data_IF_825851692217
#
_entry.id   IF_825851692217
#
_cell.length_a   1.000
_cell.length_b   1.000
_cell.length_c   1.000
_cell.angle_alpha   90.00
_cell.angle_beta   90.00
_cell.angle_gamma   90.00
#
_symmetry.space_group_name_H-M   'P 1'
#
loop_
_entity.id
_entity.type
_entity.pdbx_description
1 polymer ?
#
# COMPACT_ATOMS: atom_id res chain seq x y z
N UNK A 1 -45.99 24.13 -17.88
CA UNK A 1 -45.06 23.97 -18.09
C UNK A 1 -44.33 23.68 -16.85
N UNK A 2 -43.95 22.47 -16.48
CA UNK A 2 -43.60 22.40 -15.42
C UNK A 2 -42.18 22.32 -14.80
N UNK A 3 -41.84 23.28 -14.01
CA UNK A 3 -40.67 23.66 -13.33
C UNK A 3 -40.05 22.80 -12.56
N UNK A 4 -40.13 21.72 -12.16
CA UNK A 4 -39.77 20.48 -11.49
C UNK A 4 -39.68 19.34 -12.12
N UNK A 5 -39.28 19.07 -13.77
CA UNK A 5 -38.73 17.87 -14.16
C UNK A 5 -37.42 17.90 -15.02
N UNK A 6 -36.42 18.41 -14.14
CA UNK A 6 -35.30 18.22 -14.29
C UNK A 6 -34.56 17.52 -13.21
N UNK A 7 -34.99 16.24 -13.61
CA UNK A 7 -34.16 15.12 -13.67
C UNK A 7 -32.89 15.43 -13.28
N UNK A 8 -32.21 15.60 -12.10
CA UNK A 8 -30.73 15.78 -12.13
C UNK A 8 -30.03 14.54 -13.35
N UNK A 9 -29.01 15.21 -14.08
CA UNK A 9 -28.33 13.78 -14.51
C UNK A 9 -27.49 12.79 -13.66
N UNK A 10 -27.41 11.59 -13.85
CA UNK A 10 -26.47 10.89 -12.65
C UNK A 10 -24.98 11.72 -13.19
N UNK A 11 -23.92 11.38 -11.88
CA UNK A 11 -23.02 11.66 -12.68
C UNK A 11 -22.23 11.37 -13.60
N UNK A 12 -21.01 11.72 -14.02
CA UNK A 12 -20.44 11.46 -15.87
C UNK A 12 -19.55 9.64 -15.26
N UNK A 13 -18.86 10.02 -13.83
CA UNK A 13 -18.69 8.42 -13.59
C UNK A 13 -19.66 7.06 -13.99
N UNK A 14 -20.79 7.35 -13.76
CA UNK A 14 -21.97 6.23 -14.45
C UNK A 14 -22.25 6.37 -15.22
N UNK A 15 -22.40 7.64 -15.67
CA UNK A 15 -22.81 7.38 -16.88
C UNK A 15 -21.80 7.31 -18.23
N UNK A 16 -20.56 7.03 -17.84
CA UNK A 16 -19.60 6.83 -18.83
C UNK A 16 -18.80 5.11 -18.26
N UNK A 17 -20.00 4.06 -17.41
CA UNK A 17 -19.50 3.19 -16.86
C UNK A 17 -19.20 2.12 -18.16
N UNK A 18 -18.35 1.44 -18.26
CA UNK A 18 -18.47 0.68 -18.76
C UNK A 18 -19.44 -0.45 -19.00
N UNK A 19 -20.25 -1.09 -19.57
CA UNK A 19 -20.81 -2.42 -19.74
C UNK A 19 -20.32 -3.39 -20.14
N UNK A 20 -19.17 -3.53 -21.08
CA UNK A 20 -18.67 -4.56 -21.50
C UNK A 20 -16.88 -4.55 -21.17
N UNK A 21 -15.94 -5.56 -21.69
CA UNK A 21 -15.31 -5.84 -21.19
C UNK A 21 -13.98 -4.64 -22.07
N UNK A 22 -14.71 -4.48 -23.37
CA UNK A 22 -13.75 -4.54 -24.89
C UNK A 22 -14.27 -2.27 -24.05
N UNK A 23 -15.15 -1.86 -23.49
CA UNK A 23 -15.59 -0.48 -23.24
C UNK A 23 -14.18 -0.01 -21.79
N UNK A 24 -13.72 -1.32 -20.77
CA UNK A 24 -13.04 -0.84 -19.96
C UNK A 24 -11.40 0.17 -20.18
N UNK A 25 -11.46 1.09 -19.96
CA UNK A 25 -10.02 1.63 -20.14
C UNK A 25 -9.00 0.95 -19.06
N UNK A 26 -7.77 1.08 -19.47
CA UNK A 26 -6.35 0.11 -18.79
C UNK A 26 -6.98 -1.45 -18.57
N UNK A 27 -6.09 -1.90 -17.79
CA UNK A 27 -6.54 -3.39 -16.98
C UNK A 27 -6.27 -4.24 -18.24
N UNK A 28 -5.09 -3.91 -19.23
CA UNK A 28 -5.14 -4.85 -20.54
C UNK A 28 -4.59 -6.58 -19.76
N UNK A 29 -3.62 -6.41 -18.93
CA UNK A 29 -3.17 -7.25 -18.42
C UNK A 29 -3.95 -8.73 -17.55
N UNK A 30 -5.19 -7.98 -17.64
CA UNK A 30 -6.16 -9.05 -16.71
C UNK A 30 -7.35 -9.22 -18.18
N UNK A 31 -7.94 -7.66 -19.19
CA UNK A 31 -8.85 -8.25 -19.61
C UNK A 31 -8.57 -7.96 -20.60
N UNK A 32 -7.54 -8.10 -21.41
CA UNK A 32 -6.74 -8.38 -23.22
C UNK A 32 -6.93 -9.78 -23.68
N UNK A 33 -6.93 -9.89 -24.89
CA UNK A 33 -6.96 -11.26 -25.47
C UNK A 33 -6.34 -12.09 -24.66
N UNK A 34 -6.75 -13.64 -24.28
CA UNK A 34 -6.14 -14.30 -23.73
C UNK A 34 -5.90 -14.22 -22.75
N UNK A 35 -6.29 -13.48 -21.58
CA UNK A 35 -5.89 -12.76 -20.28
C UNK A 35 -6.72 -13.55 -19.43
N UNK A 36 -6.76 -13.80 -18.22
CA UNK A 36 -7.40 -14.30 -17.26
C UNK A 36 -8.98 -14.02 -17.20
N UNK A 37 -9.10 -12.51 -17.09
CA UNK A 37 -10.90 -12.71 -16.74
C UNK A 37 -11.37 -12.65 -18.18
N UNK A 38 -10.89 -12.07 -19.02
CA UNK A 38 -11.58 -12.46 -20.98
C UNK A 38 -11.36 -13.76 -20.89
N UNK A 39 -10.59 -14.94 -20.72
CA UNK A 39 -10.87 -16.06 -20.73
C UNK A 39 -11.82 -16.77 -19.99
N UNK A 40 -12.26 -16.21 -18.70
CA UNK A 40 -13.16 -16.45 -17.58
C UNK A 40 -14.61 -16.37 -18.11
N UNK A 41 -14.50 -15.30 -18.64
CA UNK A 41 -15.33 -14.35 -19.41
C UNK A 41 -15.75 -15.56 -20.70
N UNK A 42 -14.90 -15.77 -21.81
CA UNK A 42 -15.33 -16.32 -22.65
C UNK A 42 -15.78 -18.06 -22.79
N UNK A 43 -15.02 -18.77 -21.56
CA UNK A 43 -15.32 -19.90 -20.82
C UNK A 43 -16.65 -19.94 -20.38
N UNK A 44 -17.67 -19.09 -19.84
CA UNK A 44 -19.01 -18.37 -18.90
C UNK A 44 -18.65 -19.40 -18.06
N UNK A 45 -17.05 -19.35 -17.05
CA UNK A 45 -17.24 -20.28 -15.78
C UNK A 45 -16.56 -18.98 -14.84
N UNK A 46 -17.98 -18.63 -14.52
CA UNK A 46 -17.25 -17.43 -13.14
C UNK A 46 -16.92 -18.57 -11.84
N UNK A 47 -15.81 -17.96 -11.27
CA UNK A 47 -15.12 -17.90 -9.94
C UNK A 47 -15.12 -17.21 -9.01
N UNK A 48 -14.78 -17.70 -7.97
CA UNK A 48 -14.52 -16.35 -7.02
C UNK A 48 -13.34 -15.64 -6.84
N UNK A 49 -13.07 -14.46 -6.49
CA UNK A 49 -12.04 -13.80 -6.96
C UNK A 49 -11.97 -12.67 -6.21
N UNK A 50 -11.17 -11.84 -5.93
CA UNK A 50 -10.50 -10.64 -4.78
C UNK A 50 -9.70 -9.84 -6.33
N UNK A 51 -10.46 -8.41 -6.00
CA UNK A 51 -10.01 -7.63 -7.05
C UNK A 51 -9.45 -6.39 -6.18
N UNK A 52 -7.90 -6.70 -6.14
CA UNK A 52 -7.01 -5.65 -5.38
C UNK A 52 -6.58 -4.61 -6.02
N UNK A 53 -6.53 -3.54 -5.85
CA UNK A 53 -5.38 -2.51 -6.27
C UNK A 53 -6.14 -0.57 -6.05
N UNK A 54 -5.45 -0.05 -6.07
CA UNK A 54 -5.91 1.96 -5.71
C UNK A 54 -7.67 2.03 -6.18
N UNK A 55 -7.60 3.06 -5.98
CA UNK A 55 -9.16 3.76 -5.71
C UNK A 55 -9.48 3.98 -6.84
N UNK A 56 -10.56 4.09 -7.59
CA UNK A 56 -10.57 4.21 -9.31
C UNK A 56 -10.24 4.03 -10.00
N UNK A 57 -9.53 2.68 -9.70
CA UNK A 57 -9.31 1.57 -11.13
C UNK A 57 -10.26 1.13 -11.88
N UNK A 58 -11.72 1.26 -11.71
CA UNK A 58 -12.55 0.02 -11.78
C UNK A 58 -12.64 -1.57 -11.16
N UNK A 59 -12.88 -1.56 -9.98
CA UNK A 59 -13.09 -2.76 -9.32
C UNK A 59 -14.67 -2.91 -9.15
N UNK A 60 -15.19 -2.19 -9.11
CA UNK A 60 -16.56 -2.59 -9.10
C UNK A 60 -17.22 -2.07 -10.14
N UNK A 61 -16.72 -1.76 -11.29
CA UNK A 61 -17.15 -1.90 -12.72
C UNK A 61 -16.78 -3.39 -13.08
N UNK A 62 -15.74 -3.78 -12.81
CA UNK A 62 -14.96 -5.12 -13.48
C UNK A 62 -16.16 -6.44 -12.83
N UNK A 63 -16.69 -6.38 -11.99
CA UNK A 63 -17.47 -6.89 -10.57
C UNK A 63 -18.74 -6.94 -11.61
N UNK A 64 -19.31 -5.90 -11.91
CA UNK A 64 -20.58 -5.65 -12.79
C UNK A 64 -20.83 -6.28 -13.98
N UNK A 65 -19.52 -5.77 -14.70
CA UNK A 65 -19.45 -6.73 -16.17
C UNK A 65 -19.52 -7.71 -15.90
N UNK A 66 -18.28 -8.72 -15.54
CA UNK A 66 -18.67 -10.48 -15.02
C UNK A 66 -20.13 -10.65 -14.90
N UNK A 67 -20.31 -10.06 -13.53
CA UNK A 67 -21.80 -10.43 -13.27
C UNK A 67 -22.66 -10.52 -14.77
N UNK A 68 -22.66 -9.69 -15.36
CA UNK A 68 -23.97 -9.41 -16.91
C UNK A 68 -23.65 -10.86 -17.31
N UNK A 69 -21.71 -10.61 -18.10
CA UNK A 69 -21.37 -11.66 -19.05
C UNK A 69 -21.78 -12.85 -18.32
N UNK A 70 -21.52 -13.24 -17.18
CA UNK A 70 -22.53 -14.88 -16.60
C UNK A 70 -23.41 -14.72 -16.47
N UNK A 71 -24.50 -13.77 -16.91
CA UNK A 71 -25.48 -14.00 -16.93
C UNK A 71 -26.50 -13.96 -15.18
N UNK A 72 -25.46 -14.25 -14.28
CA UNK A 72 -25.78 -13.98 -12.97
C UNK A 72 -26.18 -12.85 -12.09
N UNK A 73 -26.74 -13.20 -11.14
CA UNK A 73 -27.92 -12.09 -10.08
C UNK A 73 -26.40 -11.75 -9.25
N UNK A 74 -26.76 -10.38 -9.35
CA UNK A 74 -25.29 -9.24 -8.98
C UNK A 74 -26.12 -8.81 -7.27
N UNK A 75 -25.48 -9.49 -6.40
CA UNK A 75 -25.68 -8.56 -5.59
C UNK A 75 -24.67 -7.35 -4.71
N UNK A 76 -24.85 -6.59 -4.93
CA UNK A 76 -23.69 -5.79 -3.99
C UNK A 76 -23.74 -5.70 -2.52
N UNK A 77 -23.15 -5.60 -1.75
CA UNK A 77 -22.85 -5.30 -0.47
C UNK A 77 -21.70 -4.35 -0.17
N UNK A 78 -21.76 -3.20 0.77
CA UNK A 78 -20.92 -2.55 1.03
C UNK A 78 -20.09 -2.95 2.87
N UNK A 79 -19.03 -3.22 2.60
CA UNK A 79 -18.48 -3.61 4.08
C UNK A 79 -18.37 -2.56 5.23
N UNK A 80 -19.09 -1.23 4.65
CA UNK A 80 -18.66 -0.15 5.45
C UNK A 80 -20.50 -0.28 5.93
N UNK A 81 -21.09 -0.32 4.96
CA UNK A 81 -22.56 -0.02 5.68
C UNK A 81 -22.97 -1.65 6.15
N UNK A 82 -23.13 -2.76 6.12
CA UNK A 82 -23.65 -4.26 5.95
C UNK A 82 -22.72 -5.04 6.86
N UNK A 83 -23.76 -5.81 7.51
CA UNK A 83 -23.61 -6.57 8.95
C UNK A 83 -24.16 -7.91 8.45
N UNK A 84 -23.86 -9.14 9.10
CA UNK A 84 -24.35 -10.34 8.97
C UNK A 84 -25.87 -10.56 8.74
N UNK A 85 -26.49 -9.72 8.94
CA UNK A 85 -27.94 -9.43 8.61
C UNK A 85 -28.62 -9.39 7.05
N UNK A 86 -27.63 -8.60 6.55
CA UNK A 86 -27.39 -8.06 5.24
C UNK A 86 -27.16 -9.69 4.47
N UNK A 87 -25.84 -10.25 5.02
CA UNK A 87 -25.14 -11.44 4.39
C UNK A 87 -26.07 -12.10 4.05
N UNK A 88 -26.79 -12.39 5.37
CA UNK A 88 -28.35 -13.35 5.73
C UNK A 88 -29.13 -13.60 4.40
N UNK A 89 -29.66 -12.31 4.39
CA UNK A 89 -30.99 -11.30 2.99
C UNK A 89 -29.69 -12.07 2.15
N UNK A 90 -28.55 -11.89 1.70
CA UNK A 90 -27.92 -12.12 0.12
C UNK A 90 -28.17 -13.57 0.06
N UNK A 91 -27.91 -14.30 0.66
CA UNK A 91 -28.12 -15.71 1.02
C UNK A 91 -29.34 -16.15 0.34
N UNK A 92 -30.18 -15.57 1.00
CA UNK A 92 -31.55 -15.65 0.66
C UNK A 92 -31.99 -15.45 -0.41
N UNK A 93 -31.22 -14.25 -0.91
CA UNK A 93 -32.34 -13.93 -2.34
C UNK A 93 -31.16 -14.87 -3.34
N UNK A 94 -30.15 -15.88 -3.15
CA UNK A 94 -29.27 -16.67 -3.96
C UNK A 94 -29.66 -17.59 -3.51
N UNK A 95 -30.46 -18.81 -2.78
CA UNK A 95 -31.07 -19.67 -2.97
C UNK A 95 -32.67 -19.57 -3.90
N UNK A 96 -33.26 -18.33 -4.12
CA UNK A 96 -34.12 -18.09 -4.36
C UNK A 96 -33.54 -17.96 -6.01
N UNK A 97 -32.58 -17.46 -6.57
CA UNK A 97 -32.16 -17.33 -7.88
C UNK A 97 -31.98 -18.82 -8.40
N UNK A 98 -30.95 -19.47 -7.87
CA UNK A 98 -30.63 -21.14 -7.62
C UNK A 98 -32.16 -21.72 -8.43
N UNK A 99 -32.96 -21.85 -7.42
CA UNK A 99 -34.37 -21.85 -7.66
C UNK A 99 -35.29 -21.86 -9.31
N UNK A 100 -34.45 -20.85 -9.88
CA UNK A 100 -34.85 -20.14 -11.13
C UNK A 100 -33.52 -20.24 -12.06
N UNK A 101 -32.57 -21.41 -11.57
CA UNK A 101 -31.56 -21.80 -12.42
C UNK A 101 -30.61 -20.86 -12.44
N UNK A 102 -30.78 -19.77 -12.13
CA UNK A 102 -29.84 -18.35 -12.02
C UNK A 102 -28.28 -18.23 -11.09
N UNK A 103 -27.09 -18.29 -11.31
CA UNK A 103 -26.15 -18.36 -10.22
C UNK A 103 -26.73 -16.47 -9.73
N UNK A 104 -25.29 -16.46 -8.25
CA UNK A 104 -25.26 -15.42 -7.94
C UNK A 104 -24.02 -15.22 -8.06
N UNK A 105 -23.81 -13.85 -8.25
CA UNK A 105 -22.18 -13.01 -7.87
C UNK A 105 -22.66 -12.38 -6.76
N UNK A 106 -21.76 -12.52 -5.35
CA UNK A 106 -21.68 -11.93 -4.21
C UNK A 106 -20.63 -10.92 -4.34
N UNK A 107 -20.82 -9.51 -3.99
CA UNK A 107 -20.05 -8.37 -4.64
C UNK A 107 -20.20 -7.68 -3.13
N UNK A 108 -18.87 -7.93 -2.81
CA UNK A 108 -18.17 -7.08 -1.52
C UNK A 108 -17.15 -6.22 -1.59
N UNK A 109 -17.82 -4.67 -1.36
CA UNK A 109 -16.66 -3.47 -1.48
C UNK A 109 -15.94 -3.59 -0.36
N UNK A 110 -14.72 -3.12 -0.24
CA UNK A 110 -13.71 -2.97 0.51
C UNK A 110 -13.80 -3.68 1.59
N UNK A 111 -13.78 -5.09 1.22
CA UNK A 111 -13.57 -6.26 2.07
C UNK A 111 -13.34 -6.48 3.11
N UNK A 112 -11.87 -5.89 3.05
CA UNK A 112 -11.03 -5.66 4.23
C UNK A 112 -11.62 -5.02 5.85
N UNK A 113 -12.74 -4.23 5.44
CA UNK A 113 -13.50 -3.42 6.75
C UNK A 113 -14.14 -4.23 7.33
N UNK A 114 -14.43 -5.72 6.44
CA UNK A 114 -15.41 -6.90 7.16
C UNK A 114 -14.69 -7.52 8.05
N UNK A 115 -15.11 -7.83 9.97
CA UNK A 115 -14.48 -8.58 10.56
C UNK A 115 -14.30 -9.90 10.28
N UNK A 116 -13.33 -10.97 11.12
CA UNK A 116 -13.12 -12.29 10.54
C UNK A 116 -14.49 -12.73 10.59
N UNK A 117 -15.39 -12.82 11.50
CA UNK A 117 -16.93 -13.33 11.38
C UNK A 117 -17.58 -12.89 10.34
N UNK A 118 -17.60 -11.79 9.89
CA UNK A 118 -18.15 -11.44 8.85
C UNK A 118 -17.82 -12.13 7.85
N UNK A 119 -16.59 -12.28 7.59
CA UNK A 119 -15.93 -12.87 6.15
C UNK A 119 -16.35 -14.10 6.27
N UNK A 120 -16.16 -14.89 7.41
CA UNK A 120 -16.68 -16.24 7.71
C UNK A 120 -18.05 -16.55 7.46
N UNK A 121 -18.69 -15.77 7.65
CA UNK A 121 -20.43 -15.68 7.53
C UNK A 121 -20.46 -16.27 5.97
N UNK A 122 -20.35 -15.94 5.31
CA UNK A 122 -20.55 -16.41 3.55
C UNK A 122 -19.58 -17.52 3.04
N UNK A 123 -18.09 -17.76 3.75
CA UNK A 123 -17.69 -19.16 3.48
C UNK A 123 -18.54 -20.15 3.11
N UNK A 124 -19.24 -20.73 4.04
CA UNK A 124 -20.00 -22.18 3.23
C UNK A 124 -21.09 -22.13 2.09
N UNK A 125 -21.22 -20.95 1.80
CA UNK A 125 -21.81 -20.21 0.59
C UNK A 125 -20.97 -20.20 -0.34
N UNK A 126 -20.13 -20.13 -0.40
CA UNK A 126 -18.59 -19.72 -1.36
C UNK A 126 -18.39 -21.56 -1.61
N UNK A 127 -18.10 -22.39 -0.78
CA UNK A 127 -17.45 -23.62 -0.94
C UNK A 127 -18.44 -24.61 -1.45
N UNK A 128 -20.02 -24.26 -1.33
CA UNK A 128 -20.81 -25.07 -1.41
C UNK A 128 -21.23 -24.66 -3.14
N UNK A 129 -20.58 -23.59 -3.65
CA UNK A 129 -20.83 -23.11 -4.82
C UNK A 129 -22.29 -22.37 -5.28
N UNK A 130 -23.31 -22.19 -3.70
CA UNK A 130 -24.29 -21.17 -3.85
C UNK A 130 -24.20 -19.84 -4.45
N UNK A 131 -22.96 -19.27 -3.78
CA UNK A 131 -22.62 -17.93 -4.24
C UNK A 131 -20.69 -18.28 -4.87
N UNK A 132 -20.92 -17.34 -5.86
CA UNK A 132 -19.31 -17.12 -6.52
C UNK A 132 -19.33 -15.36 -5.76
N UNK A 133 -18.11 -15.23 -5.19
CA UNK A 133 -18.08 -14.46 -4.01
C UNK A 133 -16.74 -13.53 -5.21
N UNK A 134 -16.75 -12.24 -5.07
CA UNK A 134 -16.07 -10.99 -5.68
C UNK A 134 -15.67 -10.29 -4.81
N UNK A 135 -14.56 -10.17 -4.09
CA UNK A 135 -14.04 -8.86 -3.31
C UNK A 135 -13.53 -7.65 -4.39
N UNK A 136 -14.05 -6.68 -3.58
CA UNK A 136 -12.70 -6.23 -4.20
C UNK A 136 -12.14 -5.09 -2.51
N UNK A 137 -10.97 -4.60 -2.31
CA UNK A 137 -9.95 -3.86 -1.76
C UNK A 137 -9.06 -3.18 -2.26
N UNK A 138 -8.50 -1.90 -1.52
CA UNK A 138 -7.45 -1.11 -1.77
C UNK A 138 -6.61 -1.92 -0.67
N UNK A 139 -6.46 -2.32 0.31
CA UNK A 139 -5.43 -2.76 0.89
C UNK A 139 -4.76 -4.33 0.50
N UNK A 140 -3.88 -4.44 1.03
CA UNK A 140 -2.97 -5.98 1.10
C UNK A 140 -3.80 -6.99 1.70
N UNK A 141 -4.63 -7.94 0.45
CA UNK A 141 -5.05 -8.86 0.85
C UNK A 141 -4.69 -9.99 1.90
N UNK A 142 -3.55 -10.24 1.50
CA UNK A 142 -2.72 -11.29 2.92
C UNK A 142 -2.75 -10.60 4.21
N UNK A 143 -2.95 -9.29 4.65
CA UNK A 143 -3.32 -9.21 5.73
C UNK A 143 -4.37 -8.75 6.88
N UNK A 144 -5.37 -8.61 5.27
CA UNK A 144 -6.65 -7.77 6.03
C UNK A 144 -7.92 -9.60 5.45
N UNK A 145 -7.66 -10.22 4.42
CA UNK A 145 -8.52 -10.41 3.92
C UNK A 145 -8.19 -12.17 5.08
N UNK A 146 -9.57 -12.89 5.20
CA UNK A 146 -9.50 -14.00 5.83
C UNK A 146 -8.69 -15.12 5.13
N UNK A 147 -7.78 -16.20 5.58
CA UNK A 147 -6.70 -16.63 4.75
C UNK A 147 -7.83 -18.00 3.99
N UNK A 148 -8.43 -18.77 4.70
CA UNK A 148 -9.77 -19.52 4.59
C UNK A 148 -10.92 -18.75 2.82
N UNK A 149 -10.79 -17.68 2.99
CA UNK A 149 -11.35 -17.17 1.75
C UNK A 149 -10.56 -16.72 0.67
N UNK A 150 -9.29 -16.38 1.25
CA UNK A 150 -8.00 -16.24 0.13
C UNK A 150 -7.28 -17.72 -0.41
N UNK A 151 -7.80 -18.54 0.06
CA UNK A 151 -7.58 -20.24 -0.18
C UNK A 151 -8.80 -20.37 -1.60
N UNK A 152 -9.74 -19.53 -1.60
CA UNK A 152 -11.05 -19.73 -2.57
C UNK A 152 -10.95 -18.85 -3.67
N UNK A 153 -10.69 -17.55 -3.61
CA UNK A 153 -10.80 -17.13 -4.20
C UNK A 153 -9.39 -16.81 -4.85
N UNK A 154 -9.37 -16.57 -6.44
CA UNK A 154 -8.31 -15.77 -6.98
C UNK A 154 -8.29 -14.02 -6.73
N UNK A 155 -6.77 -14.30 -6.53
CA UNK A 155 -6.25 -12.77 -6.86
C UNK A 155 -5.76 -12.13 -7.77
N UNK A 156 -6.62 -10.63 -8.19
CA UNK A 156 -6.05 -10.17 -8.90
C UNK A 156 -5.73 -8.76 -9.20
N UNK A 157 -4.82 -8.14 -9.24
CA UNK A 157 -4.39 -7.21 -9.14
C UNK A 157 -4.61 -5.73 -10.04
N UNK A 158 -5.22 -4.95 -10.22
CA UNK A 158 -5.54 -3.80 -10.79
C UNK A 158 -4.38 -3.37 -11.01
N UNK A 159 -3.90 -2.04 -11.49
CA UNK A 159 -2.92 -1.04 -11.56
C UNK A 159 -3.79 0.15 -12.11
N UNK A 160 -2.86 1.04 -11.13
CA UNK A 160 -3.70 2.97 -11.36
C UNK A 160 -3.46 2.81 -13.01
N UNK A 161 -4.41 3.63 -13.53
CA UNK A 161 -4.51 3.77 -15.08
C UNK A 161 -3.71 4.71 -15.48
N UNK A 162 -3.28 4.48 -16.58
CA UNK A 162 -2.51 5.15 -17.71
C UNK A 162 -2.61 6.33 -18.01
N UNK A 163 -1.56 7.39 -18.47
CA UNK A 163 -1.78 8.62 -19.16
C UNK A 163 -2.88 8.45 -20.33
N UNK A 164 -2.47 7.22 -20.90
CA UNK A 164 -3.35 6.77 -22.46
C UNK A 164 -4.55 6.47 -22.08
N UNK A 165 -4.90 5.72 -21.02
CA UNK A 165 -5.74 5.22 -20.05
C UNK A 165 -7.07 6.56 -19.71
N UNK A 166 -6.24 7.57 -19.25
CA UNK A 166 -6.81 8.35 -18.80
C UNK A 166 -7.31 9.63 -19.95
N UNK A 167 -6.58 9.89 -20.83
CA UNK A 167 -6.85 10.42 -22.38
C UNK A 167 -7.79 9.81 -23.37
N UNK A 168 -8.11 8.26 -23.16
CA UNK A 168 -9.44 7.68 -23.63
C UNK A 168 -10.83 7.94 -22.38
N UNK A 169 -10.70 8.71 -21.45
CA UNK A 169 -11.64 8.63 -20.98
C UNK A 169 -12.06 10.19 -21.26
N UNK A 170 -10.94 11.20 -21.20
CA UNK A 170 -11.38 12.58 -21.84
C UNK A 170 -12.24 12.52 -23.27
N UNK A 171 -11.52 11.58 -24.07
CA UNK A 171 -12.48 11.87 -25.44
C UNK A 171 -13.35 10.97 -25.47
N UNK A 172 -13.55 9.99 -24.49
CA UNK A 172 -15.15 9.63 -24.77
C UNK A 172 -16.02 10.29 -24.60
N UNK A 173 -15.86 11.16 -22.87
CA UNK A 173 -16.56 12.15 -22.61
C UNK A 173 -16.61 13.29 -23.36
N UNK A 174 -15.91 13.82 -24.53
CA UNK A 174 -16.20 14.86 -25.10
C UNK A 174 -16.87 14.06 -26.65
N UNK A 175 -16.95 13.05 -27.17
CA UNK A 175 -17.82 12.39 -27.80
C UNK A 175 -20.05 12.33 -26.86
N UNK A 176 -19.83 12.89 -26.10
CA UNK A 176 -21.28 13.17 -25.51
C UNK A 176 -21.82 13.84 -26.34
N UNK A 177 -23.58 14.11 -26.31
CA UNK A 177 -23.91 15.13 -27.05
C UNK A 177 -23.75 16.43 -26.40
N UNK A 178 -23.96 16.52 -25.17
CA UNK A 178 -23.73 17.62 -24.62
C UNK A 178 -22.77 18.57 -24.36
N UNK A 179 -21.42 17.66 -24.71
CA UNK A 179 -20.11 18.28 -24.65
C UNK A 179 -19.02 18.24 -26.06
N UNK A 180 -20.29 18.04 -27.16
CA UNK A 180 -19.70 17.31 -28.54
C UNK A 180 -19.43 19.00 -29.28
N UNK A 181 -19.57 20.37 -28.68
CA UNK A 181 -18.78 21.37 -29.13
C UNK A 181 -17.79 22.22 -28.16
N UNK A 182 -17.50 21.46 -26.84
CA UNK A 182 -16.10 21.82 -26.40
C UNK A 182 -15.46 20.94 -26.43
N UNK A 183 -14.04 21.94 -26.57
CA UNK A 183 -12.76 21.49 -26.77
C UNK A 183 -12.26 21.46 -25.40
N UNK A 184 -10.79 20.41 -25.14
CA UNK A 184 -9.88 20.82 -24.27
C UNK A 184 -8.43 20.85 -25.02
N UNK A 185 -7.98 21.97 -24.46
CA UNK A 185 -6.40 21.91 -25.18
C UNK A 185 -5.58 21.15 -24.39
N UNK A 186 -4.44 20.59 -25.06
CA UNK A 186 -3.34 19.51 -24.40
C UNK A 186 -2.88 19.89 -22.83
N UNK A 187 -2.48 21.07 -22.87
CA UNK A 187 -1.66 21.71 -21.47
C UNK A 187 -3.12 21.12 -20.44
N UNK A 188 -4.45 21.66 -20.60
CA UNK A 188 -5.29 21.39 -19.93
C UNK A 188 -5.49 20.12 -19.75
N UNK A 189 -5.67 19.18 -20.62
CA UNK A 189 -6.00 18.27 -20.92
C UNK A 189 -4.39 17.26 -19.65
N UNK A 190 -3.48 17.58 -20.20
CA UNK A 190 -2.53 17.20 -19.09
C UNK A 190 -2.81 17.30 -17.64
N UNK A 191 -2.67 18.36 -17.55
CA UNK A 191 -3.03 19.13 -16.23
C UNK A 191 -4.25 18.04 -15.38
N UNK A 192 -5.28 18.14 -16.25
CA UNK A 192 -6.68 16.76 -15.47
C UNK A 192 -5.82 15.42 -15.37
N UNK A 193 -4.86 15.09 -16.12
CA UNK A 193 -4.68 13.61 -15.95
C UNK A 193 -3.99 13.48 -15.18
N UNK A 194 -2.58 14.57 -14.55
CA UNK A 194 -1.96 14.84 -14.01
C UNK A 194 -2.77 14.93 -11.96
N UNK A 195 -3.48 15.19 -12.10
CA UNK A 195 -4.69 15.78 -11.19
C UNK A 195 -5.21 14.65 -10.53
N UNK A 196 -5.59 13.45 -12.07
CA UNK A 196 -6.49 12.18 -11.39
C UNK A 196 -5.17 11.49 -10.81
N UNK A 197 -4.19 11.48 -11.33
CA UNK A 197 -3.33 10.08 -10.50
C UNK A 197 -3.82 8.96 -10.84
N UNK A 198 -3.85 8.46 -12.09
CA UNK A 198 -4.08 7.21 -12.54
C UNK A 198 -5.91 6.55 -11.50
N UNK A 199 -6.35 7.62 -11.24
CA UNK A 199 -8.08 7.33 -10.73
C UNK A 199 -8.78 7.86 -11.59
N UNK A 200 -9.25 7.02 -12.32
CA UNK A 200 -10.66 7.40 -13.35
C UNK A 200 -12.07 7.92 -12.85
N UNK A 201 -12.25 7.53 -11.83
CA UNK A 201 -13.22 8.00 -10.94
C UNK A 201 -13.14 9.64 -10.70
N UNK A 202 -11.53 9.98 -10.27
CA UNK A 202 -11.70 11.68 -9.69
C UNK A 202 -10.87 11.83 -11.05
N UNK A 203 -10.74 11.44 -12.03
CA UNK A 203 -10.64 12.11 -13.88
C UNK A 203 -12.05 12.57 -13.98
N UNK A 204 -12.71 11.65 -14.38
CA UNK A 204 -14.01 11.91 -14.86
C UNK A 204 -14.94 13.38 -14.24
N UNK A 205 -14.57 13.00 -12.38
CA UNK A 205 -14.96 14.26 -11.74
C UNK A 205 -14.47 15.36 -11.94
N UNK A 206 -13.14 16.12 -12.37
CA UNK A 206 -12.89 17.38 -12.35
C UNK A 206 -13.06 17.43 -13.84
N UNK A 207 -13.46 16.59 -14.69
CA UNK A 207 -13.56 16.58 -15.77
C UNK A 207 -15.13 17.24 -16.29
N UNK A 208 -15.62 16.80 -15.62
CA UNK A 208 -17.27 17.01 -15.06
C UNK A 208 -17.84 18.56 -14.26
N UNK A 209 -16.72 18.95 -13.47
CA UNK A 209 -16.74 20.13 -13.43
C UNK A 209 -15.65 21.53 -14.22
N UNK A 210 -15.17 20.90 -14.95
CA UNK A 210 -14.46 21.81 -16.10
C UNK A 210 -15.37 22.07 -16.63
N UNK A 211 -16.47 21.32 -17.61
CA UNK A 211 -17.26 21.08 -18.26
C UNK A 211 -18.24 21.98 -18.05
N UNK A 212 -18.60 21.83 -17.10
CA UNK A 212 -19.67 22.65 -16.03
C UNK A 212 -19.47 23.96 -16.24
N UNK A 213 -18.28 24.20 -15.64
CA UNK A 213 -17.76 25.78 -15.94
C UNK A 213 -17.62 26.35 -17.23
N UNK A 214 -17.32 25.64 -18.49
CA UNK A 214 -17.64 25.93 -19.73
C UNK A 214 -18.73 26.41 -20.69
N UNK A 215 -19.77 25.66 -20.14
CA UNK A 215 -21.06 25.67 -20.60
C UNK A 215 -21.36 26.64 -19.73
N UNK A 216 -21.52 26.62 -18.13
CA UNK A 216 -21.71 28.01 -17.54
C UNK A 216 -21.65 29.32 -18.08
N UNK A 217 -20.32 29.59 -18.34
CA UNK A 217 -19.62 30.56 -18.84
C UNK A 217 -19.43 30.70 -20.86
N UNK A 218 -20.46 29.91 -21.57
CA UNK A 218 -20.16 29.99 -22.67
C UNK A 218 -19.56 29.99 -23.59
N UNK A 219 -18.14 29.27 -23.02
CA UNK A 219 -16.85 29.34 -23.39
C UNK A 219 -16.99 27.89 -24.27
N UNK A 220 -15.84 27.45 -25.40
CA UNK A 220 -16.11 26.22 -26.13
C UNK A 220 -14.71 25.58 -25.96
N UNK A 221 -13.78 26.14 -25.20
CA UNK A 221 -12.22 25.76 -25.23
C UNK A 221 -12.43 26.07 -23.67
N UNK A 222 -11.69 24.67 -23.11
CA UNK A 222 -11.13 24.46 -21.93
C UNK A 222 -9.61 24.41 -21.61
N UNK A 223 -9.13 25.57 -21.26
CA UNK A 223 -7.87 26.17 -21.19
C UNK A 223 -7.43 26.20 -19.77
N UNK A 224 -5.94 25.86 -18.93
CA UNK A 224 -5.29 26.18 -18.30
C UNK A 224 -5.95 27.29 -17.09
N UNK A 225 -6.39 28.28 -17.74
CA UNK A 225 -7.15 29.35 -17.23
C UNK A 225 -8.65 28.85 -16.41
N UNK A 226 -9.32 28.29 -17.07
CA UNK A 226 -10.69 28.07 -17.05
C UNK A 226 -10.29 27.06 -15.79
N UNK A 227 -9.34 25.78 -15.79
CA UNK A 227 -9.50 24.94 -15.05
C UNK A 227 -8.83 25.56 -13.37
N UNK A 228 -7.81 26.90 -13.58
CA UNK A 228 -7.39 27.32 -12.25
C UNK A 228 -8.19 27.88 -11.89
N UNK A 229 -9.78 28.36 -12.41
CA UNK A 229 -10.33 29.15 -11.48
C UNK A 229 -11.83 27.74 -10.81
N UNK A 230 -12.07 27.01 -11.82
CA UNK A 230 -13.34 26.38 -11.99
C UNK A 230 -12.25 25.35 -10.59
N UNK A 231 -11.43 24.60 -10.74
CA UNK A 231 -11.09 23.53 -9.62
C UNK A 231 -10.43 23.70 -8.45
N UNK A 232 -9.90 25.50 -8.38
CA UNK A 232 -10.01 25.99 -7.26
C UNK A 232 -8.07 26.17 -7.11
N UNK A 233 -7.93 26.17 -5.58
CA UNK A 233 -6.45 25.96 -5.57
C UNK A 233 -5.98 24.80 -5.80
N UNK A 234 -6.52 24.09 -6.07
CA UNK A 234 -5.70 22.55 -6.28
C UNK A 234 -4.99 22.64 -7.44
N UNK A 235 -5.24 23.76 -8.76
CA UNK A 235 -4.52 23.97 -9.77
C UNK A 235 -3.21 24.48 -9.87
N UNK A 236 -3.28 25.90 -8.76
CA UNK A 236 -2.06 26.23 -8.48
C UNK A 236 -0.98 24.92 -7.55
N UNK A 237 -1.46 24.01 -7.30
CA UNK A 237 -0.57 22.98 -6.84
C UNK A 237 -0.15 22.24 -8.10
N UNK A 238 -0.73 22.13 -9.29
CA UNK A 238 -0.15 20.79 -10.13
C UNK A 238 0.24 21.63 -11.20
N UNK A 239 0.40 22.85 -11.22
CA UNK A 239 0.89 23.59 -12.24
C UNK A 239 2.57 23.66 -12.74
N UNK A 240 3.12 22.38 -12.10
CA UNK A 240 4.51 22.44 -11.91
C UNK A 240 4.63 20.82 -12.34
N UNK A 241 3.98 20.37 -13.39
CA UNK A 241 4.49 19.42 -14.29
C UNK A 241 4.76 17.98 -13.18
N UNK A 242 3.89 16.71 -14.10
CA UNK A 242 3.95 15.49 -13.51
C UNK A 242 5.02 14.93 -13.23
N UNK A 243 6.10 14.88 -13.93
CA UNK A 243 7.79 14.44 -13.92
C UNK A 243 8.23 14.92 -12.25
N UNK A 244 8.10 16.49 -12.30
CA UNK A 244 8.56 17.55 -11.55
C UNK A 244 8.01 16.89 -9.98
N UNK A 245 7.17 16.00 -9.83
CA UNK A 245 6.26 15.86 -8.61
C UNK A 245 7.04 14.35 -7.98
N UNK A 246 7.44 13.84 -8.97
CA UNK A 246 8.34 12.21 -9.02
C UNK A 246 9.80 12.67 -8.76
N UNK A 247 10.04 13.65 -9.45
CA UNK A 247 11.68 14.51 -9.33
C UNK A 247 11.91 15.17 -7.81
N UNK A 248 10.50 15.57 -7.47
CA UNK A 248 10.28 16.39 -6.13
C UNK A 248 11.21 15.56 -4.74
N UNK A 249 10.07 13.85 -4.97
CA UNK A 249 9.96 13.38 -3.77
C UNK A 249 11.23 12.22 -3.98
N UNK A 250 11.25 12.36 -4.82
CA UNK A 250 13.82 11.50 -5.66
C UNK A 250 14.65 12.70 -4.63
N UNK A 251 14.11 13.75 -4.92
CA UNK A 251 15.20 15.18 -4.59
C UNK A 251 14.91 14.97 -3.10
N UNK A 252 13.64 15.13 -2.51
CA UNK A 252 13.11 14.89 -1.03
C UNK A 252 14.53 13.54 -0.45
N UNK A 253 14.06 12.54 -1.03
CA UNK A 253 14.83 11.34 -0.64
C UNK A 253 16.28 11.21 -0.39
N UNK A 254 16.79 11.47 -1.88
CA UNK A 254 18.28 11.69 -1.73
C UNK A 254 18.94 12.88 -1.05
N UNK A 255 18.20 13.99 -0.60
CA UNK A 255 18.64 14.71 0.23
C UNK A 255 18.66 14.46 1.90
N UNK A 256 18.00 13.81 2.21
CA UNK A 256 17.89 13.29 3.38
C UNK A 256 18.63 11.99 3.56
N UNK A 257 19.23 11.08 2.03
CA UNK A 257 20.26 9.93 2.71
C UNK A 257 21.75 10.77 1.87
N UNK A 258 21.62 11.55 1.49
CA UNK A 258 22.90 12.58 1.67
C UNK A 258 22.98 13.81 2.71
N UNK A 259 22.41 13.81 3.68
CA UNK A 259 22.31 14.00 4.77
C UNK A 259 22.66 15.61 4.71
N UNK A 260 21.78 16.39 4.21
CA UNK A 260 21.31 17.77 3.53
C UNK A 260 20.18 18.51 4.14
N UNK A 261 20.43 18.67 5.36
CA UNK A 261 18.63 18.52 6.00
C UNK A 261 17.74 20.18 5.26
N UNK A 262 18.70 21.29 4.84
CA UNK A 262 18.31 22.36 4.18
C UNK A 262 17.36 22.12 3.00
N UNK A 263 18.36 21.22 2.01
CA UNK A 263 17.96 20.73 0.41
C UNK A 263 16.62 19.75 0.87
N UNK A 264 16.90 18.84 2.03
CA UNK A 264 15.51 17.97 2.54
C UNK A 264 14.17 19.22 2.76
N UNK A 265 14.39 19.69 4.04
CA UNK A 265 13.35 21.30 4.09
C UNK A 265 12.71 21.48 3.07
N UNK A 266 14.02 22.12 2.41
CA UNK A 266 13.48 23.14 0.70
C UNK A 266 12.68 22.10 0.41
N UNK A 267 12.78 20.86 -0.21
CA UNK A 267 11.55 19.90 -0.94
C UNK A 267 10.81 19.53 -0.50
N UNK A 268 10.55 19.10 0.88
CA UNK A 268 9.61 18.76 1.47
C UNK A 268 8.58 19.66 1.34
N UNK A 269 9.26 21.42 1.83
CA UNK A 269 8.16 22.54 1.64
C UNK A 269 7.62 22.82 0.44
N UNK A 270 8.46 22.19 -0.58
CA UNK A 270 8.30 22.64 -2.01
C UNK A 270 7.15 21.69 -2.78
N UNK A 271 6.87 20.25 -2.22
CA UNK A 271 5.73 19.98 -2.35
C UNK A 271 4.85 19.76 -1.70
N UNK A 272 5.18 20.28 -0.70
CA UNK A 272 3.43 20.69 0.03
C UNK A 272 2.94 21.96 -0.84
N UNK A 273 3.43 23.33 -0.95
CA UNK A 273 3.31 24.36 -1.25
C UNK A 273 2.35 23.72 -2.74
N UNK A 274 3.47 23.06 -3.73
CA UNK A 274 2.98 21.96 -4.87
C UNK A 274 1.41 20.98 -5.05
N UNK A 275 1.27 21.11 -3.57
CA UNK A 275 0.00 20.90 -3.05
C UNK A 275 -0.10 19.25 -3.03
N UNK A 276 1.25 18.36 -2.82
CA UNK A 276 1.41 17.12 -2.10
C UNK A 276 0.68 16.96 -1.14
N UNK A 277 -0.71 15.83 -1.41
CA UNK A 277 -1.19 15.53 -0.07
C UNK A 277 -0.03 15.11 0.94
N UNK A 278 0.03 15.91 2.17
CA UNK A 278 0.98 15.51 3.62
C UNK A 278 1.04 13.99 3.94
N UNK A 279 -0.01 13.43 4.23
CA UNK A 279 -0.41 12.15 3.98
C UNK A 279 0.48 11.17 3.34
N UNK A 280 0.71 11.31 2.21
CA UNK A 280 2.14 10.86 0.88
C UNK A 280 3.27 11.23 1.81
N UNK A 281 3.35 12.32 1.99
CA UNK A 281 5.30 12.61 2.53
C UNK A 281 5.10 11.90 3.60
N UNK A 282 3.92 11.78 4.64
CA UNK A 282 4.29 10.90 6.23
C UNK A 282 4.57 9.70 5.60
N UNK A 283 3.90 9.00 4.45
CA UNK A 283 4.60 7.53 4.64
C UNK A 283 5.45 7.60 3.99
N UNK A 284 6.10 8.47 2.72
CA UNK A 284 7.60 8.63 2.51
C UNK A 284 8.37 9.17 3.68
N UNK A 285 8.27 9.87 4.41
CA UNK A 285 8.81 9.79 5.38
C UNK A 285 9.36 9.05 6.52
N UNK A 286 8.56 8.21 6.62
CA UNK A 286 8.55 6.95 7.49
C UNK A 286 9.55 5.79 6.85
N UNK A 287 9.09 5.81 5.29
CA UNK A 287 9.65 4.49 4.53
C UNK A 287 11.39 5.15 4.55
N UNK A 288 12.07 6.62 4.68
CA UNK A 288 13.30 7.15 4.81
C UNK A 288 14.09 6.85 6.28
N UNK A 289 13.16 6.41 7.12
CA UNK A 289 13.29 6.00 8.23
C UNK A 289 13.76 5.09 8.39
N UNK A 290 13.01 3.71 7.91
CA UNK A 290 13.37 2.88 8.17
C UNK A 290 14.69 1.90 6.38
N UNK A 291 14.61 2.79 5.75
CA UNK A 291 15.87 2.60 4.29
C UNK A 291 16.98 2.80 4.23
N UNK A 292 17.00 4.44 4.96
CA UNK A 292 17.70 5.18 5.07
C UNK A 292 18.58 5.37 6.03
N UNK A 293 17.94 5.41 7.34
CA UNK A 293 18.81 5.85 8.48
C UNK A 293 18.58 3.99 9.02
N UNK A 294 17.67 2.83 8.90
CA UNK A 294 17.42 1.82 9.87
C UNK A 294 17.94 1.99 11.10
N UNK A 295 18.52 0.39 11.42
CA UNK A 295 19.40 0.32 12.54
C UNK A 295 20.62 1.74 13.34
N UNK A 296 20.80 2.03 12.18
CA UNK A 296 22.39 3.04 12.63
C UNK A 296 21.68 3.87 13.71
N UNK A 297 19.96 4.47 14.20
CA UNK A 297 19.29 5.91 15.02
C UNK A 297 18.33 5.11 14.51
N UNK A 298 17.70 4.24 15.39
CA UNK A 298 15.95 3.34 15.97
C UNK A 298 15.19 4.63 16.14
N UNK A 299 15.63 5.75 17.00
CA UNK A 299 14.90 6.88 16.92
C UNK A 299 14.42 7.33 15.76
N UNK A 300 15.20 7.13 14.98
CA UNK A 300 14.73 7.83 13.54
C UNK A 300 12.84 7.44 13.11
N UNK A 301 13.02 5.86 13.43
CA UNK A 301 11.74 5.09 12.88
C UNK A 301 10.44 5.61 14.30
N UNK A 302 10.67 5.97 15.09
CA UNK A 302 9.83 6.48 16.09
C UNK A 302 9.56 7.86 16.04
N UNK A 303 10.44 9.06 15.58
CA UNK A 303 9.70 10.23 15.25
C UNK A 303 9.04 10.22 14.29
N UNK A 304 9.52 9.21 13.01
CA UNK A 304 8.91 9.43 12.03
C UNK A 304 7.18 9.06 12.20
N UNK A 305 7.44 8.04 13.00
CA UNK A 305 5.74 7.56 13.01
C UNK A 305 5.30 8.33 13.81
N UNK A 306 5.54 8.96 15.12
CA UNK A 306 5.13 10.09 15.74
C UNK A 306 4.50 11.37 14.98
N UNK A 307 5.56 11.50 14.79
CA UNK A 307 4.97 12.88 12.89
C UNK A 307 3.35 12.66 11.91
N UNK A 308 3.86 11.40 11.83
CA UNK A 308 2.82 11.14 10.56
C UNK A 308 1.39 11.06 11.55
N UNK A 309 1.84 10.29 13.22
CA UNK A 309 0.60 10.34 14.13
C UNK A 309 -0.52 11.42 14.34
N UNK A 310 1.01 12.92 14.54
CA UNK A 310 0.71 14.12 14.82
C UNK A 310 -0.11 14.86 14.08
N UNK A 311 0.11 14.70 12.53
CA UNK A 311 -0.36 15.54 11.22
C UNK A 311 -2.02 14.66 11.19
N UNK A 312 -1.95 13.62 11.91
CA UNK A 312 -3.34 12.86 11.48
C UNK A 312 -4.63 13.72 12.64
N UNK A 313 -3.49 13.99 14.07
CA UNK A 313 -4.72 14.82 14.82
C UNK A 313 -4.27 15.77 15.00
N UNK A 314 -3.87 17.05 13.90
CA UNK A 314 -3.77 18.40 13.80
C UNK A 314 -3.88 18.64 12.75
N UNK A 315 -3.97 17.78 11.19
CA UNK A 315 -4.12 18.21 10.15
C UNK A 315 -2.71 19.30 9.59
N UNK A 316 -3.56 19.71 8.78
CA UNK A 316 -2.60 21.15 7.66
C UNK A 316 -3.26 22.54 9.08
N UNK A 317 -2.57 23.59 8.65
CA UNK A 317 -0.80 23.84 8.61
C UNK A 317 -0.34 23.15 9.87
N UNK A 318 -1.08 22.64 11.39
CA UNK A 318 0.12 23.01 12.36
C UNK A 318 0.75 21.75 12.23
N UNK A 319 -0.01 20.29 11.87
CA UNK A 319 0.82 18.81 11.71
C UNK A 319 1.89 18.95 10.82
N UNK A 320 2.04 19.86 9.81
CA UNK A 320 3.01 19.60 8.70
C UNK A 320 4.34 19.73 9.22
N UNK A 321 4.74 20.57 10.61
CA UNK A 321 5.58 21.34 11.31
C UNK A 321 5.93 20.09 11.95
N UNK A 322 5.17 18.92 12.48
CA UNK A 322 5.83 17.99 12.95
C UNK A 322 6.60 16.71 12.28
N UNK A 323 5.74 16.40 10.93
CA UNK A 323 6.62 16.18 9.78
C UNK A 323 8.14 17.02 8.93
N UNK A 324 7.92 18.59 9.13
CA UNK A 324 8.95 19.09 8.73
C UNK A 324 9.97 19.13 9.55
N UNK A 325 9.99 18.63 11.11
CA UNK A 325 11.14 18.30 11.97
C UNK A 325 11.45 16.87 12.13
N UNK A 326 10.38 15.88 11.36
CA UNK A 326 11.05 14.54 11.13
C UNK A 326 12.08 14.44 10.05
N UNK A 327 11.97 15.29 8.92
CA UNK A 327 12.44 15.27 7.31
C UNK A 327 14.19 15.83 7.98
N UNK A 328 14.10 17.22 9.14
CA UNK A 328 15.13 17.78 9.78
C UNK A 328 15.75 16.82 10.09
N UNK A 329 15.38 15.41 11.62
CA UNK A 329 16.32 15.02 11.73
C UNK A 329 16.69 13.68 11.16
N UNK A 330 15.74 12.75 10.08
CA UNK A 330 15.81 11.93 9.09
C UNK A 330 17.60 12.31 8.51
N UNK A 331 17.96 13.63 7.66
CA UNK A 331 18.58 14.14 7.27
C UNK A 331 19.86 14.31 7.90
N UNK A 332 19.94 14.76 9.12
CA UNK A 332 20.65 14.56 10.27
C UNK A 332 21.42 13.21 10.77
N UNK A 333 20.49 12.51 11.06
CA UNK A 333 20.83 10.79 11.34
C UNK A 333 21.42 10.31 11.34
N UNK A 334 22.49 9.69 11.85
CA UNK A 334 23.44 7.98 11.00
C UNK A 334 22.78 7.52 9.98
N UNK A 335 23.50 7.08 9.00
CA UNK A 335 22.84 7.12 7.64
C UNK A 335 23.16 5.06 7.80
N UNK A 336 22.04 3.96 7.15
CA UNK A 336 22.38 2.81 7.14
C UNK A 336 21.39 2.04 6.21
N UNK A 337 21.45 1.80 5.49
CA UNK A 337 20.73 0.54 4.96
C UNK A 337 20.94 -0.93 4.29
N UNK A 338 21.69 -1.46 5.77
CA UNK A 338 22.14 -2.37 6.10
C UNK A 338 21.00 -4.00 6.41
N UNK A 339 20.09 -3.36 7.03
CA UNK A 339 18.58 -4.03 7.22
C UNK A 339 17.72 -3.97 5.80
N UNK A 340 18.08 -2.98 4.87
CA UNK A 340 16.81 -3.13 4.20
C UNK A 340 17.49 -4.14 2.90
N UNK A 341 19.12 -3.96 2.81
CA UNK A 341 19.61 -4.93 1.89
C UNK A 341 19.55 -6.18 2.31
N UNK A 342 20.15 -6.55 3.46
CA UNK A 342 19.57 -8.02 4.28
C UNK A 342 18.27 -8.54 4.23
N UNK A 343 16.96 -7.66 4.69
CA UNK A 343 15.39 -8.27 3.93
C UNK A 343 15.31 -8.12 2.63
N UNK A 344 15.84 -7.66 1.74
CA UNK A 344 15.66 -7.97 0.34
C UNK A 344 16.71 -9.03 -0.35
N UNK A 345 17.70 -8.88 0.49
CA UNK A 345 18.22 -10.72 0.20
C UNK A 345 18.14 -12.24 0.87
N UNK A 346 17.70 -12.00 2.16
CA UNK A 346 16.52 -13.22 2.69
C UNK A 346 15.31 -13.33 1.43
N UNK A 347 14.92 -12.49 1.47
CA UNK A 347 13.55 -12.64 0.64
C UNK A 347 13.81 -13.25 -0.96
N UNK A 348 14.94 -12.65 -1.48
CA UNK A 348 15.41 -13.60 -3.13
C UNK A 348 16.21 -14.91 -2.69
N UNK A 349 16.71 -14.57 -1.48
CA UNK A 349 16.70 -16.32 -1.15
C UNK A 349 16.05 -17.07 -1.19
N UNK A 350 14.95 -16.64 -0.52
CA UNK A 350 13.76 -17.61 -0.58
C UNK A 350 12.71 -17.78 -1.37
N UNK A 351 12.75 -16.98 -2.22
CA UNK A 351 12.09 -17.32 -3.56
C UNK A 351 12.56 -17.99 -4.19
N UNK A 352 14.22 -17.68 -4.01
CA UNK A 352 14.77 -19.35 -5.28
C UNK A 352 14.43 -20.93 -4.62
N UNK A 353 14.85 -20.96 -3.18
CA UNK A 353 14.88 -21.97 -2.42
C UNK A 353 13.48 -22.73 -2.52
N UNK A 354 13.76 -24.09 -2.16
CA UNK A 354 11.96 -25.09 -1.93
C UNK A 354 11.85 -24.68 -0.95
N UNK A 355 10.99 -25.22 -0.09
CA UNK A 355 10.58 -24.82 0.84
C UNK A 355 10.97 -26.22 2.25
N UNK A 356 11.34 -25.80 2.90
CA UNK A 356 12.92 -26.84 4.01
C UNK A 356 11.76 -26.94 5.46
N UNK A 357 11.97 -27.89 5.96
CA UNK A 357 11.31 -28.41 7.19
C UNK A 357 12.05 -27.70 8.56
N UNK A 358 11.65 -26.95 9.31
CA UNK A 358 12.16 -26.49 10.63
C UNK A 358 12.58 -27.79 11.24
N UNK A 359 14.61 -27.44 11.62
CA UNK A 359 14.98 -28.48 12.17
C UNK A 359 13.81 -28.92 13.89
N UNK A 360 14.30 -29.99 14.16
CA UNK A 360 13.35 -30.58 14.87
C UNK A 360 13.80 -30.11 16.19
N UNK A 361 15.09 -29.96 16.81
CA UNK A 361 15.04 -28.91 17.88
C UNK A 361 14.58 -27.52 18.06
N UNK A 362 14.46 -26.61 17.10
CA UNK A 362 13.25 -25.78 16.99
C UNK A 362 11.97 -25.83 17.32
N UNK A 363 11.58 -26.91 16.98
CA UNK A 363 10.26 -26.83 16.96
C UNK A 363 9.25 -27.14 18.46
N UNK A 364 8.37 -26.38 18.53
CA UNK A 364 7.34 -26.48 19.77
C UNK A 364 7.00 -28.15 19.96
N UNK A 365 6.71 -28.40 21.44
CA UNK A 365 6.39 -29.77 21.80
C UNK A 365 5.35 -29.75 22.66
N UNK A 366 4.29 -28.66 22.19
CA UNK A 366 3.08 -28.74 23.27
C UNK A 366 2.46 -30.37 24.05
N UNK A 367 2.18 -31.46 22.88
CA UNK A 367 2.02 -32.52 22.90
C UNK A 367 2.79 -34.00 24.03
N UNK A 368 2.19 -34.37 24.50
CA UNK A 368 3.10 -35.77 24.37
C UNK A 368 3.25 -36.21 23.46
N UNK A 369 2.81 -36.81 22.42
CA UNK A 369 2.77 -36.91 20.68
C UNK A 369 4.44 -35.98 20.32
N UNK A 370 4.21 -35.43 20.36
CA UNK A 370 5.44 -33.89 19.76
C UNK A 370 6.44 -34.50 20.34
N UNK A 371 6.67 -34.80 21.79
CA UNK A 371 7.76 -34.69 22.28
C UNK A 371 8.05 -36.71 22.39
N UNK A 372 7.39 -36.89 22.12
CA UNK A 372 7.55 -38.74 21.80
C UNK A 372 8.41 -38.59 20.38
N UNK A 373 8.02 -37.71 19.49
CA UNK A 373 8.54 -37.52 18.19
C UNK A 373 9.88 -36.80 18.05
N UNK A 374 10.51 -36.04 19.22
CA UNK A 374 11.41 -35.57 19.84
C UNK A 374 11.38 -33.54 19.09
N UNK A 375 10.05 -33.18 19.05
CA UNK A 375 10.01 -31.96 18.83
C UNK A 375 10.61 -31.26 20.31
N UNK A 376 11.59 -30.58 19.59
CA UNK A 376 12.14 -29.43 21.05
C UNK A 376 13.56 -30.33 21.81
N UNK A 377 13.53 -31.86 21.21
CA UNK A 377 14.91 -32.03 22.01
C UNK A 377 16.01 -31.22 21.43
N UNK A 378 17.18 -31.46 22.83
CA UNK A 378 18.40 -30.76 22.85
C UNK A 378 17.90 -29.12 22.77
N UNK A 379 17.31 -28.78 22.53
CA UNK A 379 16.90 -27.11 22.16
C UNK A 379 17.53 -26.43 23.33
N UNK A 380 18.83 -25.80 23.13
CA UNK A 380 19.56 -25.22 24.57
C UNK A 380 18.53 -23.63 24.68
N UNK A 381 18.48 -23.64 25.66
CA UNK A 381 17.40 -21.94 26.06
C UNK A 381 18.55 -20.91 25.92
N UNK A 382 18.52 -20.09 25.32
CA UNK A 382 19.71 -19.20 25.58
C UNK A 382 19.72 -17.86 26.73
N UNK A 383 18.56 -18.13 26.76
CA UNK A 383 18.78 -17.23 28.36
C UNK A 383 19.24 -17.99 29.88
N UNK A 384 19.61 -19.43 29.69
CA UNK A 384 20.26 -20.22 30.90
C UNK A 384 21.84 -20.29 30.41
N UNK A 385 22.65 -19.95 29.11
CA UNK A 385 23.87 -19.58 28.92
C UNK A 385 24.80 -18.26 29.13
N UNK A 386 26.17 -18.56 29.15
CA UNK A 386 26.90 -17.49 29.13
C UNK A 386 26.31 -16.27 28.43
N UNK A 387 26.15 -15.00 29.28
CA UNK A 387 25.86 -14.16 28.04
C UNK A 387 24.43 -13.81 27.30
N UNK A 388 23.85 -14.91 27.53
CA UNK A 388 22.45 -15.14 27.04
C UNK A 388 22.24 -15.54 25.45
N UNK A 389 23.57 -16.40 25.79
CA UNK A 389 24.15 -16.89 24.22
C UNK A 389 24.57 -17.87 23.74
N UNK A 390 23.64 -19.14 23.02
CA UNK A 390 23.75 -20.28 22.86
C UNK A 390 25.01 -20.26 21.79
N UNK A 391 26.43 -20.66 22.42
CA UNK A 391 26.96 -20.85 21.10
C UNK A 391 26.89 -22.24 20.66
N UNK A 392 27.23 -22.50 19.22
CA UNK A 392 27.54 -23.57 18.31
C UNK A 392 26.14 -24.21 18.25
N UNK A 393 25.00 -23.26 18.80
CA UNK A 393 23.27 -23.81 18.35
C UNK A 393 23.16 -23.60 16.55
N UNK A 394 22.58 -24.37 15.96
CA UNK A 394 22.13 -23.73 14.83
C UNK A 394 20.64 -23.33 14.63
N UNK A 395 20.15 -22.66 13.90
CA UNK A 395 19.04 -21.90 13.52
C UNK A 395 18.50 -22.16 12.00
N UNK A 396 19.28 -22.76 10.94
CA UNK A 396 18.97 -22.59 9.81
C UNK A 396 18.49 -24.49 9.54
N UNK A 397 17.85 -24.46 8.71
CA UNK A 397 17.14 -25.45 7.84
C UNK A 397 18.40 -27.23 8.02
N UNK A 398 18.34 -28.07 8.16
CA UNK A 398 19.59 -28.93 7.82
C UNK A 398 19.90 -29.41 6.38
N UNK A 399 21.19 -29.15 6.55
CA UNK A 399 22.43 -28.96 5.38
C UNK A 399 22.23 -27.89 4.77
N UNK A 400 21.53 -27.04 5.10
CA UNK A 400 21.64 -25.41 4.66
C UNK A 400 22.93 -24.57 4.94
N UNK A 401 23.82 -24.39 4.08
CA UNK A 401 24.93 -22.75 4.71
C UNK A 401 24.48 -22.10 5.14
N UNK A 402 24.37 -21.57 6.52
CA UNK A 402 24.27 -20.38 7.00
C UNK A 402 24.80 -18.84 6.19
N UNK A 403 23.77 -18.02 5.31
CA UNK A 403 23.65 -17.08 4.65
C UNK A 403 23.57 -16.01 5.69
N UNK A 404 24.81 -14.87 5.03
CA UNK A 404 25.43 -14.11 6.26
C UNK A 404 24.50 -12.59 5.57
N UNK A 405 23.08 -12.44 5.50
CA UNK A 405 22.16 -11.36 5.20
C UNK A 405 22.60 -10.42 5.88
N UNK A 406 22.70 -9.70 7.16
CA UNK A 406 23.01 -8.35 7.88
C UNK A 406 24.18 -8.20 8.18
N UNK A 407 24.52 -7.21 7.41
CA UNK A 407 26.29 -6.64 7.46
C UNK A 407 26.14 -5.46 8.37
N UNK A 408 26.18 -5.40 9.52
CA UNK A 408 26.11 -3.77 10.10
C UNK A 408 26.99 -2.85 9.51
N UNK A 409 26.76 -1.87 9.31
CA UNK A 409 27.66 -0.53 9.34
C UNK A 409 28.69 0.14 10.03
N UNK A 410 29.59 0.89 10.00
CA UNK A 410 30.44 1.11 11.20
C UNK A 410 29.86 2.89 11.15
N UNK A 411 28.29 2.80 11.77
CA UNK A 411 27.58 4.30 11.94
C UNK A 411 26.48 3.60 12.75
N UNK A 412 26.63 4.69 13.94
CA UNK A 412 25.17 4.96 15.19
C UNK A 412 25.71 3.60 16.22
N UNK A 413 24.13 3.38 16.24
CA UNK A 413 23.95 2.09 16.67
C UNK A 413 24.28 0.55 16.26
N UNK A 414 24.67 0.87 15.02
CA UNK A 414 25.18 -0.59 14.02
C UNK A 414 26.83 -0.59 14.65
N UNK A 415 27.54 0.03 15.03
CA UNK A 415 28.65 0.04 15.69
C UNK A 415 28.86 -1.08 16.68
N UNK A 416 27.70 -1.05 17.52
CA UNK A 416 27.61 -2.14 18.62
C UNK A 416 26.90 -3.33 18.09
N UNK A 417 26.01 -3.02 17.12
CA UNK A 417 25.89 -4.25 16.48
C UNK A 417 26.87 -4.88 15.99
N UNK A 418 26.94 -4.64 15.25
CA UNK A 418 28.40 -5.54 14.81
C UNK A 418 29.11 -6.39 15.74
N UNK A 419 29.73 -5.55 16.70
CA UNK A 419 30.13 -6.19 17.78
C UNK A 419 29.57 -7.46 18.20
N UNK A 420 28.05 -7.29 18.49
CA UNK A 420 27.58 -8.52 18.97
C UNK A 420 27.26 -9.60 17.59
N UNK A 421 26.88 -9.26 16.43
CA UNK A 421 26.86 -10.11 15.04
C UNK A 421 28.27 -11.13 14.90
N UNK A 422 29.83 -10.20 15.62
CA UNK A 422 30.86 -10.89 15.45
C UNK A 422 31.39 -12.37 16.34
N UNK A 423 30.60 -11.72 17.39
CA UNK A 423 30.66 -12.84 18.90
C UNK A 423 29.41 -14.14 18.29
N UNK A 424 28.67 -14.06 17.49
CA UNK A 424 27.65 -14.92 17.19
C UNK A 424 28.02 -15.92 16.30
N UNK A 425 29.07 -15.28 15.14
CA UNK A 425 29.71 -15.84 14.29
C UNK A 425 31.58 -16.56 14.44
N UNK A 426 31.80 -16.19 15.59
CA UNK A 426 33.02 -17.26 16.11
C UNK A 426 32.65 -18.74 17.02
N UNK A 427 33.75 -19.55 16.57
CA UNK A 427 33.59 -20.84 16.72
C UNK A 427 33.72 -21.00 18.05
N UNK A 428 32.66 -21.95 19.30
CA UNK A 428 32.67 -22.15 20.69
C UNK A 428 34.22 -22.20 21.18
N UNK A 429 35.84 -22.90 20.09
CA UNK A 429 36.81 -22.48 21.51
C UNK A 429 37.31 -21.41 21.80
N UNK A 430 37.10 -20.29 20.59
CA UNK A 430 37.54 -18.64 21.37
C UNK A 430 36.25 -17.74 21.83
N UNK A 431 35.56 -18.13 22.79
CA UNK A 431 34.73 -17.85 23.65
C UNK A 431 35.21 -18.03 25.52
N UNK A 432 36.40 -18.81 25.31
CA UNK A 432 36.77 -19.26 26.29
C UNK A 432 37.93 -18.45 26.89
N UNK A 433 38.76 -17.66 26.24
CA UNK A 433 40.10 -17.60 26.67
C UNK A 433 40.02 -15.66 26.61
N UNK A 434 38.58 -14.82 26.54
CA UNK A 434 38.77 -13.52 27.11
C UNK A 434 38.14 -12.95 28.03
N UNK A 435 39.30 -13.10 29.12
CA UNK A 435 38.46 -12.48 30.38
C UNK A 435 38.09 -11.27 29.69
N UNK A 436 37.05 -10.33 30.13
CA UNK A 436 36.64 -9.31 29.88
C UNK A 436 37.38 -8.11 30.80
N UNK A 437 37.99 -7.90 30.72
CA UNK A 437 38.57 -6.33 31.94
C UNK A 437 37.28 -5.87 31.69
N UNK A 438 36.67 -5.50 33.03
CA UNK A 438 35.32 -4.74 33.61
C UNK A 438 35.85 -3.16 32.92
N UNK A 439 35.27 -2.69 32.27
CA UNK A 439 35.47 -1.47 32.01
C UNK A 439 35.49 -0.84 33.46
N UNK A 440 36.70 0.21 33.88
CA UNK A 440 36.86 0.95 34.68
C UNK A 440 35.12 2.13 35.56
N UNK A 441 35.34 1.75 36.88
CA UNK A 441 33.43 2.31 37.21
C UNK A 441 33.93 4.16 36.61
N UNK A 442 33.04 4.37 36.02
CA UNK A 442 33.23 5.59 35.35
C UNK A 442 32.66 6.63 37.26
N UNK A 443 33.89 6.95 38.31
CA UNK A 443 33.47 8.01 39.25
C UNK A 443 33.46 8.71 38.28
N UNK A 444 32.38 9.59 38.65
CA UNK A 444 31.98 11.30 38.82
C UNK A 444 33.27 12.11 38.75
N UNK A 445 33.03 12.53 37.76
CA UNK A 445 33.99 14.23 37.74
C UNK A 445 32.70 15.25 37.37
N UNK A 446 32.26 15.89 38.65
CA UNK A 446 31.68 17.16 38.74
C UNK A 446 32.08 18.46 38.98
N UNK A 447 32.35 19.58 38.18
CA UNK A 447 33.11 20.51 38.70
C UNK A 447 34.29 20.83 37.53
N UNK A 448 34.55 21.65 36.62
CA UNK A 448 34.46 23.23 36.85
C UNK A 448 34.03 23.92 35.54
N UNK A 449 33.36 24.96 35.85
CA UNK A 449 33.28 26.23 35.06
C UNK A 449 34.17 26.81 34.63
N UNK A 450 34.50 27.13 33.45
CA UNK A 450 34.88 28.45 32.41
C UNK A 450 34.46 28.94 31.23
N UNK A 451 34.10 29.98 31.57
CA UNK A 451 33.81 30.99 30.28
C UNK A 451 34.84 31.11 29.57
N UNK A 452 34.54 31.41 28.05
CA UNK A 452 35.32 31.64 27.22
C UNK A 452 34.70 32.49 26.20
N UNK A 453 34.75 33.80 25.99
CA UNK A 453 33.75 34.93 25.23
C UNK A 453 34.07 34.48 23.67
N UNK A 454 33.04 35.47 22.88
CA UNK A 454 33.03 35.50 21.84
C UNK A 454 34.48 36.11 21.39
N UNK A 455 34.77 35.70 20.03
CA UNK A 455 34.60 36.52 18.52
C UNK A 455 34.55 35.64 17.35
#
# INVERSE_FOLDING_TARGET
MDLFSRQALPPLAERLRPHSLDEVSGQQHLIGAGKPLRVAVDSGKPHSMLLWGPPGVGKTTLARILANSFNAQFIPLSAVLSGVKDIRTAVEQAQMALQRGQATILFVDEVHRFNKAQQDAFLPYVENGLLTFIGATTENPSFEVNPALLSRAQVYTLKSLQEADLQQLIHKTLQLPEFANLHIESDAAQALIQMADGDGRRMLNLLEQSLQAALSQNLHTIDTTLLSNSLGTQLRRFDKGGDSFYEQISALHKSVRGSHPNAALYWFTRMLDGGADPRYLARRIVRMAWEDIGLADPRAMQIANDAASTYERLGSPEGELALGQAVIYLACAAKSNAGYNAYNQARAWVQQEATREVPVHLRNAPTKLMKELGYGHEYRYAHDEPHAYAAGETYMPDGMEEPEFYQPVERGLEIKLRAICKRCCMPPENVRGKSLMRPASISTCVSHSAALSCK
#
